data_IF_590837200986
#
_entry.id   IF_590837200986
#
_cell.length_a   1.000
_cell.length_b   1.000
_cell.length_c   1.000
_cell.angle_alpha   90.00
_cell.angle_beta   90.00
_cell.angle_gamma   90.00
#
_symmetry.space_group_name_H-M   'P 1'
#
loop_
_entity.id
_entity.type
_entity.pdbx_description
1 polymer ?
#
# COMPACT_ATOMS: atom_id res chain seq x y z
N UNK A 1 2.18 12.82 -12.89
CA UNK A 1 1.22 12.29 -13.12
C UNK A 1 0.20 12.04 -12.05
N UNK A 2 -0.92 13.09 -11.56
CA UNK A 2 -1.39 12.64 -10.58
C UNK A 2 -2.72 12.07 -10.62
N UNK A 3 -3.26 11.09 -9.93
CA UNK A 3 -4.69 10.33 -10.38
C UNK A 3 -5.70 10.65 -9.39
N UNK A 4 -6.64 10.32 -10.06
CA UNK A 4 -8.05 10.74 -8.82
C UNK A 4 -8.40 9.60 -8.42
N UNK A 5 -9.00 9.61 -7.08
CA UNK A 5 -9.34 8.78 -5.63
C UNK A 5 -9.97 7.58 -6.55
N UNK A 6 -10.87 7.62 -7.47
CA UNK A 6 -11.73 6.48 -8.43
C UNK A 6 -10.67 6.36 -8.97
N UNK A 7 -9.88 6.20 -9.84
CA UNK A 7 -8.64 5.31 -10.95
C UNK A 7 -8.04 4.60 -10.00
N UNK A 8 -7.58 5.66 -8.69
CA UNK A 8 -6.81 4.52 -7.61
C UNK A 8 -7.00 3.29 -6.58
N UNK A 9 -8.27 3.61 -6.34
CA UNK A 9 -9.47 2.60 -6.08
C UNK A 9 -9.37 1.35 -6.89
N UNK A 10 -9.71 2.01 -8.42
CA UNK A 10 -10.00 0.34 -8.84
C UNK A 10 -8.75 -0.12 -9.49
N UNK A 11 -7.66 0.57 -9.17
CA UNK A 11 -6.16 0.15 -9.76
C UNK A 11 -5.77 -0.52 -8.44
N UNK A 12 -5.96 -0.21 -7.09
CA UNK A 12 -5.54 -1.12 -5.80
C UNK A 12 -6.71 -2.41 -5.78
N UNK A 13 -7.85 -2.24 -6.11
CA UNK A 13 -9.07 -3.35 -6.56
C UNK A 13 -8.92 -4.27 -7.16
N UNK A 14 -7.92 -3.67 -8.80
CA UNK A 14 -7.72 -4.97 -9.64
C UNK A 14 -6.41 -5.70 -8.68
N UNK A 15 -5.41 -5.13 -8.35
CA UNK A 15 -4.46 -5.47 -8.07
C UNK A 15 -4.71 -6.52 -6.57
N UNK A 16 -5.47 -6.44 -5.96
CA UNK A 16 -5.90 -7.50 -4.57
C UNK A 16 -6.65 -8.99 -5.07
N UNK A 17 -7.02 -8.38 -6.50
CA UNK A 17 -8.31 -9.40 -6.78
C UNK A 17 -7.31 -10.09 -7.76
N UNK A 18 -6.06 -9.72 -8.47
CA UNK A 18 -4.83 -10.07 -9.50
C UNK A 18 -3.96 -11.01 -8.83
N UNK A 19 -3.67 -10.22 -7.46
CA UNK A 19 -2.38 -10.96 -7.05
C UNK A 19 -3.17 -12.35 -5.76
N UNK A 20 -4.57 -11.85 -5.58
CA UNK A 20 -5.16 -13.26 -4.66
C UNK A 20 -4.70 -13.02 -2.99
N UNK A 21 -5.09 -12.64 -2.12
CA UNK A 21 -5.27 -13.04 -1.16
C UNK A 21 -6.54 -12.45 -0.14
N UNK A 22 -6.49 -13.08 1.44
CA UNK A 22 -7.39 -12.80 2.17
C UNK A 22 -6.99 -11.14 1.94
N UNK A 23 -7.88 -10.05 3.03
CA UNK A 23 -7.80 -8.75 3.19
C UNK A 23 -6.59 -8.17 3.98
N UNK A 24 -6.18 -9.45 4.81
CA UNK A 24 -5.66 -9.40 5.89
C UNK A 24 -4.18 -9.88 5.63
N UNK A 25 -4.08 -10.07 4.14
CA UNK A 25 -2.20 -9.98 3.81
C UNK A 25 -2.07 -8.95 3.44
N UNK A 26 -2.98 -8.13 2.99
CA UNK A 26 -2.66 -6.58 2.52
C UNK A 26 -2.20 -5.46 3.56
N UNK A 27 -1.14 -4.57 2.98
CA UNK A 27 -1.15 -3.85 4.04
C UNK A 27 -1.38 -2.36 3.35
N UNK A 28 -1.91 -1.27 3.54
CA UNK A 28 -2.42 -0.03 2.59
C UNK A 28 -1.71 0.94 3.94
N UNK A 29 -0.84 2.50 3.26
CA UNK A 29 -0.76 3.74 4.05
C UNK A 29 -0.65 4.59 2.89
N UNK A 30 -0.22 5.80 3.14
CA UNK A 30 -0.41 7.36 2.76
C UNK A 30 1.23 7.31 3.18
N UNK A 31 1.36 8.90 2.64
CA UNK A 31 2.79 9.38 2.71
C UNK A 31 2.96 10.46 1.97
N UNK A 32 4.48 11.41 2.00
CA UNK A 32 5.12 12.14 1.46
C UNK A 32 5.88 11.85 0.55
N UNK A 33 6.38 10.60 0.42
CA UNK A 33 7.43 9.72 -0.23
C UNK A 33 7.02 8.24 0.04
N UNK A 34 6.33 7.35 -1.07
CA UNK A 34 5.98 6.47 -1.24
C UNK A 34 6.99 5.03 -1.28
N UNK A 35 8.23 5.56 -1.69
CA UNK A 35 9.38 4.97 -2.34
C UNK A 35 9.77 3.93 -0.70
N UNK A 36 10.45 5.38 0.09
CA UNK A 36 10.87 5.45 1.02
C UNK A 36 10.22 4.35 2.27
N UNK A 37 8.52 4.60 2.10
CA UNK A 37 7.36 3.93 2.91
C UNK A 37 7.62 2.54 2.64
N UNK A 38 7.40 2.39 1.17
CA UNK A 38 7.82 1.06 0.92
C UNK A 38 8.56 -0.04 1.34
N UNK A 39 10.21 0.71 0.82
CA UNK A 39 11.32 0.05 0.89
C UNK A 39 11.82 0.06 2.10
N UNK A 40 12.15 1.42 2.80
CA UNK A 40 13.04 1.27 3.97
C UNK A 40 12.31 1.45 5.18
N UNK A 41 10.75 2.01 5.13
CA UNK A 41 10.40 1.79 6.29
C UNK A 41 9.18 0.64 6.59
N UNK A 42 8.37 -0.20 5.78
CA UNK A 42 8.05 -1.54 5.52
C UNK A 42 8.86 -2.71 5.19
N UNK A 43 10.16 -2.59 4.69
CA UNK A 43 10.72 -3.41 4.09
C UNK A 43 10.50 -4.42 2.87
N UNK A 44 9.41 -3.73 2.29
CA UNK A 44 9.27 -4.53 1.07
C UNK A 44 10.39 -4.67 -0.02
N UNK A 45 10.60 -6.03 -0.71
CA UNK A 45 11.27 -6.93 -1.44
C UNK A 45 10.72 -6.40 -2.68
N UNK A 46 11.74 -5.17 -3.46
CA UNK A 46 11.55 -4.93 -4.91
C UNK A 46 11.00 -5.60 -5.95
N UNK A 47 11.69 -7.22 -5.48
CA UNK A 47 11.56 -8.00 -6.86
C UNK A 47 10.13 -9.30 -6.01
N UNK A 48 10.65 -9.56 -4.77
CA UNK A 48 9.81 -11.02 -3.82
C UNK A 48 8.34 -10.65 -3.74
N UNK A 49 8.18 -8.97 -3.20
CA UNK A 49 7.28 -8.89 -2.72
C UNK A 49 6.04 -7.82 -3.63
N UNK A 50 4.86 -8.01 -3.66
CA UNK A 50 3.81 -7.31 -4.31
C UNK A 50 3.55 -5.98 -3.87
N UNK A 51 3.67 -4.90 -4.56
CA UNK A 51 3.49 -3.59 -4.05
C UNK A 51 3.24 -2.26 -5.04
N UNK A 52 2.53 -1.38 -5.01
CA UNK A 52 2.13 -0.23 -6.03
C UNK A 52 2.27 1.11 -5.01
N UNK A 53 2.51 2.15 -5.71
CA UNK A 53 1.77 3.45 -5.17
C UNK A 53 1.38 4.40 -6.52
N UNK A 54 0.48 5.44 -5.73
CA UNK A 54 0.10 5.83 -6.85
C UNK A 54 0.17 7.66 -6.06
N UNK A 55 0.15 8.42 -6.61
CA UNK A 55 0.33 10.10 -6.14
C UNK A 55 -1.24 10.61 -6.33
N UNK A 56 -1.63 10.98 -5.77
CA UNK A 56 -2.63 11.83 -5.45
C UNK A 56 -2.74 13.42 -5.73
N UNK A 57 -4.37 14.28 -5.60
CA UNK A 57 -3.99 15.77 -6.34
C UNK A 57 -3.35 16.38 -4.86
N UNK A 58 -4.17 15.38 -3.59
CA UNK A 58 -3.70 15.94 -2.12
C UNK A 58 -4.13 15.12 -1.26
N UNK A 59 -3.49 15.45 0.09
CA UNK A 59 -3.72 14.35 1.42
C UNK A 59 -5.09 14.08 1.47
N UNK A 60 -6.34 15.03 1.13
CA UNK A 60 -7.30 14.93 1.61
C UNK A 60 -7.78 13.32 0.41
N UNK A 61 -7.48 14.03 -1.01
CA UNK A 61 -7.56 12.73 -2.10
C UNK A 61 -7.19 11.37 -1.47
N UNK A 62 -6.56 11.34 -1.07
CA UNK A 62 -5.75 10.14 -0.70
C UNK A 62 -6.07 9.76 0.80
N UNK A 63 -6.71 10.61 1.80
CA UNK A 63 -7.45 9.50 2.77
C UNK A 63 -8.83 9.07 2.69
N UNK A 64 -9.27 9.78 1.34
CA UNK A 64 -10.35 9.18 0.86
C UNK A 64 -10.53 7.97 0.58
N UNK A 65 -9.49 7.58 -0.46
CA UNK A 65 -9.06 6.16 -0.72
C UNK A 65 -8.57 5.41 0.25
N UNK A 66 -7.75 5.74 1.27
CA UNK A 66 -7.23 4.89 2.52
C UNK A 66 -8.53 4.66 3.45
N UNK A 67 -9.25 5.63 3.64
CA UNK A 67 -10.79 5.30 4.23
C UNK A 67 -11.51 4.44 3.68
N UNK A 68 -11.61 4.30 2.40
CA UNK A 68 -12.39 3.05 1.97
C UNK A 68 -11.56 1.88 2.07
N UNK A 69 -10.36 1.78 2.09
CA UNK A 69 -9.64 0.62 1.54
C UNK A 69 -10.13 -0.03 3.10
N UNK A 70 -9.15 0.55 4.28
CA UNK A 70 -9.25 0.08 5.99
C UNK A 70 -10.59 -0.17 6.50
N UNK A 71 -11.58 0.68 6.24
CA UNK A 71 -13.13 0.85 6.81
C UNK A 71 -14.06 -0.36 5.79
N UNK A 72 -13.73 -0.45 4.53
CA UNK A 72 -14.71 -1.01 3.93
C UNK A 72 -14.33 -2.41 3.10
N UNK A 73 -13.09 -2.46 2.93
CA UNK A 73 -12.48 -3.70 2.69
C UNK A 73 -11.81 -4.45 4.13
N UNK A 74 -11.60 -3.84 4.96
CA UNK A 74 -10.72 -4.30 6.18
C UNK A 74 -9.31 -4.72 5.91
N UNK A 75 -8.49 -3.66 5.23
CA UNK A 75 -6.98 -3.92 4.78
C UNK A 75 -6.72 -3.16 6.40
N UNK A 76 -6.03 -3.70 6.64
CA UNK A 76 -5.05 -3.36 7.76
C UNK A 76 -3.85 -2.14 7.44
N UNK A 77 -3.92 -0.94 8.04
CA UNK A 77 -2.81 0.30 8.09
C UNK A 77 -1.61 0.17 8.27
N UNK A 78 -0.67 0.24 7.57
CA UNK A 78 0.49 0.29 7.30
C UNK A 78 1.33 0.86 9.02
N UNK A 79 2.10 0.46 9.60
CA UNK A 79 2.69 1.13 10.61
C UNK A 79 3.01 2.52 10.24
N UNK A 80 4.03 2.23 9.37
CA UNK A 80 4.64 4.05 8.54
C UNK A 80 3.81 4.53 8.08
N UNK A 81 2.59 4.62 8.07
CA UNK A 81 1.60 5.55 7.52
C UNK A 81 1.12 7.08 7.46
N UNK A 82 1.65 8.21 7.38
CA UNK A 82 1.57 9.30 7.17
C UNK A 82 0.69 10.26 6.62
N UNK A 83 0.12 11.33 7.15
CA UNK A 83 -0.56 12.11 6.03
C UNK A 83 0.15 12.35 5.17
N UNK A 84 0.14 12.11 3.61
CA UNK A 84 0.62 12.71 2.69
C UNK A 84 -0.28 12.68 1.13
N UNK A 85 -0.30 12.79 -0.32
CA UNK A 85 -0.79 12.84 -0.94
C UNK A 85 -0.44 11.58 -1.88
N UNK A 86 -0.21 10.65 -1.60
CA UNK A 86 1.07 9.04 -1.95
C UNK A 86 0.16 8.27 -1.11
N UNK A 87 -0.52 7.29 -1.80
CA UNK A 87 -0.79 5.99 -0.84
C UNK A 87 -0.26 4.94 -1.51
N UNK A 88 0.18 4.01 -0.94
CA UNK A 88 0.87 2.53 -1.28
C UNK A 88 0.15 1.42 -0.40
N UNK A 89 0.51 0.48 -1.44
CA UNK A 89 -0.26 -0.50 -1.18
C UNK A 89 0.67 -1.50 -1.01
N UNK A 90 0.80 -2.85 -0.20
CA UNK A 90 2.04 -3.82 -0.37
C UNK A 90 1.21 -5.11 0.48
N UNK A 91 1.57 -6.43 -0.50
CA UNK A 91 1.86 -7.64 0.43
C UNK A 91 3.43 -8.20 0.36
N UNK A 92 3.58 -8.60 1.46
CA UNK A 92 4.73 -9.58 1.93
C UNK A 92 4.81 -10.48 1.71
N UNK A 93 5.42 -11.40 0.39
CA UNK A 93 5.28 -13.14 0.60
C UNK A 93 5.53 -13.48 2.02
N UNK A 94 5.38 -14.45 2.18
CA UNK A 94 5.78 -15.13 3.81
C UNK A 94 6.62 -16.16 3.42
N UNK A 95 7.07 -16.36 2.12
CA UNK A 95 8.37 -16.99 1.34
C UNK A 95 9.52 -16.41 2.01
N UNK A 96 10.37 -16.93 3.66
CA UNK A 96 11.47 -16.73 4.08
C UNK A 96 10.93 -15.23 5.11
N UNK A 97 10.97 -15.44 6.19
CA UNK A 97 11.58 -15.06 7.63
C UNK A 97 13.34 -14.36 7.16
N UNK A 98 14.18 -13.62 7.43
CA UNK A 98 15.58 -13.32 6.68
C UNK A 98 16.13 -14.41 7.71
N UNK A 99 16.43 -15.55 6.42
CA UNK A 99 17.95 -16.43 6.90
C UNK A 99 19.21 -15.07 6.60
N UNK A 100 19.99 -14.78 8.03
CA UNK A 100 20.73 -14.39 8.11
C UNK A 100 20.63 -12.84 9.23
N UNK A 101 20.22 -13.53 10.59
CA UNK A 101 20.58 -12.45 11.96
C UNK A 101 22.01 -13.77 12.15
N UNK A 102 23.28 -12.83 12.15
CA UNK A 102 23.91 -13.56 13.32
C UNK A 102 24.35 -14.07 14.60
#
# INVERSE_FOLDING_TARGET
MVFSPQQVKFEFLSYIKEFGTEPSGWRIGSGVNAETALFEENGVDRERDIWLWKPLLSPAAAAIVLRYMTEQLKIPLAETSVKGPMLYLFRRNPDEAPVGAP
#
